data_IF_090508751631
#
_entry.id   IF_090508751631
#
_cell.length_a   1.000
_cell.length_b   1.000
_cell.length_c   1.000
_cell.angle_alpha   90.00
_cell.angle_beta   90.00
_cell.angle_gamma   90.00
#
_symmetry.space_group_name_H-M   'P 1'
#
loop_
_entity.id
_entity.type
_entity.pdbx_description
1 polymer ?
#
# COMPACT_ATOMS: atom_id res chain seq x y z
N UNK A 1 36.56 -31.82 8.40
CA UNK A 1 35.60 -31.93 8.01
C UNK A 1 35.36 -30.30 7.15
N UNK A 2 35.55 -29.98 6.02
CA UNK A 2 35.11 -28.75 4.85
C UNK A 2 34.43 -28.44 5.14
N UNK A 3 34.17 -27.00 5.34
CA UNK A 3 32.66 -26.40 5.63
C UNK A 3 32.43 -25.46 4.10
N UNK A 4 31.16 -26.13 3.81
CA UNK A 4 31.25 -24.85 2.10
C UNK A 4 30.58 -23.90 2.62
N UNK A 5 31.62 -23.23 2.13
CA UNK A 5 31.00 -21.38 2.36
C UNK A 5 30.51 -20.99 0.89
N UNK A 6 29.33 -21.04 1.16
CA UNK A 6 28.08 -19.99 -0.13
C UNK A 6 28.40 -19.33 -0.29
N UNK A 7 29.47 -18.28 -1.07
CA UNK A 7 29.60 -17.00 -1.60
C UNK A 7 28.38 -16.49 -1.54
N UNK A 8 27.73 -15.51 -0.98
CA UNK A 8 26.40 -15.01 -1.57
C UNK A 8 26.76 -13.89 -3.33
N UNK A 9 27.04 -14.32 -4.23
CA UNK A 9 27.27 -13.24 -5.34
C UNK A 9 26.08 -12.04 -5.47
N UNK A 10 26.93 -10.59 -5.41
CA UNK A 10 26.01 -9.84 -5.69
C UNK A 10 25.62 -9.58 -6.98
N UNK A 11 24.35 -9.52 -7.03
CA UNK A 11 23.69 -9.75 -8.05
C UNK A 11 24.05 -8.14 -8.92
N UNK A 12 24.02 -8.32 -10.23
CA UNK A 12 24.49 -6.98 -11.21
C UNK A 12 23.81 -5.42 -10.89
N UNK A 13 24.21 -4.46 -11.29
CA UNK A 13 23.71 -3.04 -10.87
C UNK A 13 22.74 -3.33 -12.01
N UNK A 14 22.42 -3.97 -13.09
CA UNK A 14 21.66 -3.83 -14.26
C UNK A 14 20.06 -4.62 -13.73
N UNK A 15 20.41 -5.50 -12.87
CA UNK A 15 19.77 -5.97 -11.91
C UNK A 15 18.52 -5.48 -11.00
N UNK A 16 19.45 -4.80 -10.08
CA UNK A 16 19.23 -3.74 -9.07
C UNK A 16 18.19 -2.71 -9.84
N UNK A 17 18.79 -2.31 -10.79
CA UNK A 17 18.05 -1.05 -11.18
C UNK A 17 16.77 -1.65 -12.02
N UNK A 18 16.35 -2.46 -12.42
CA UNK A 18 15.18 -3.12 -12.90
C UNK A 18 14.03 -3.63 -11.62
N UNK A 19 14.61 -3.84 -10.93
CA UNK A 19 13.95 -3.99 -9.59
C UNK A 19 13.37 -3.18 -8.58
N UNK A 20 14.26 -2.13 -8.61
CA UNK A 20 13.83 -0.95 -8.30
C UNK A 20 12.96 0.17 -9.18
N UNK A 21 13.20 -0.16 -10.53
CA UNK A 21 12.15 0.51 -11.50
C UNK A 21 10.68 -0.13 -11.41
N UNK A 22 10.96 -1.38 -11.15
CA UNK A 22 9.28 -2.01 -11.28
C UNK A 22 8.62 -1.92 -9.64
N UNK A 23 9.47 -1.97 -8.55
CA UNK A 23 8.97 -1.23 -6.80
C UNK A 23 8.41 0.10 -7.70
N UNK A 24 8.82 1.18 -8.24
CA UNK A 24 8.34 2.48 -8.52
C UNK A 24 7.19 2.53 -9.40
N UNK A 25 7.20 1.94 -10.40
CA UNK A 25 5.75 1.28 -11.32
C UNK A 25 4.56 0.83 -10.30
N UNK A 26 4.79 0.03 -9.92
CA UNK A 26 3.54 -0.67 -8.94
C UNK A 26 3.38 0.25 -7.42
N UNK A 27 4.26 1.05 -6.97
CA UNK A 27 3.66 2.40 -6.13
C UNK A 27 2.94 3.32 -6.65
N UNK A 28 3.44 3.44 -7.78
CA UNK A 28 2.63 4.23 -8.78
C UNK A 28 1.03 4.22 -9.10
N UNK A 29 0.82 3.08 -9.58
CA UNK A 29 -0.21 1.85 -9.75
C UNK A 29 -1.15 2.54 -8.33
N UNK A 30 -0.82 1.67 -7.15
CA UNK A 30 -1.37 1.52 -6.37
C UNK A 30 -1.58 3.20 -5.72
N UNK A 31 -0.77 4.49 -6.04
CA UNK A 31 -1.24 5.76 -5.40
C UNK A 31 -2.07 6.20 -6.41
N UNK A 32 -1.99 5.67 -7.66
CA UNK A 32 -2.82 6.21 -8.72
C UNK A 32 -4.11 5.61 -8.75
N UNK A 33 -4.99 4.12 -8.05
CA UNK A 33 -5.84 3.57 -7.93
C UNK A 33 -6.39 4.46 -6.59
N UNK A 34 -5.60 4.66 -4.90
CA UNK A 34 -5.83 5.37 -4.17
C UNK A 34 -6.47 6.63 -4.62
N UNK A 35 -5.70 7.49 -5.42
CA UNK A 35 -6.33 8.80 -5.40
C UNK A 35 -7.06 8.73 -6.35
N UNK A 36 -7.53 7.69 -7.26
CA UNK A 36 -8.63 7.91 -7.78
C UNK A 36 -10.03 7.71 -7.21
N UNK A 37 -9.98 6.40 -5.97
CA UNK A 37 -10.87 6.69 -4.88
C UNK A 37 -11.26 7.75 -3.89
N UNK A 38 -10.23 8.36 -3.72
CA UNK A 38 -10.16 9.54 -2.94
C UNK A 38 -11.13 10.64 -3.71
N UNK A 39 -10.77 10.12 -4.91
CA UNK A 39 -11.32 11.75 -6.12
C UNK A 39 -12.99 10.89 -6.25
N UNK A 40 -13.60 9.81 -5.76
CA UNK A 40 -14.75 9.15 -5.98
C UNK A 40 -15.19 9.69 -4.56
N UNK A 41 -14.81 9.49 -3.37
CA UNK A 41 -14.95 9.69 -2.13
C UNK A 41 -15.29 11.28 -1.63
N UNK A 42 -14.18 12.17 -2.20
CA UNK A 42 -14.57 13.76 -2.75
C UNK A 42 -16.03 14.18 -3.46
N UNK A 43 -15.83 13.53 -4.85
CA UNK A 43 -17.27 13.61 -5.77
C UNK A 43 -18.46 14.05 -5.24
N UNK A 44 -18.57 12.44 -4.46
CA UNK A 44 -19.51 12.24 -3.66
C UNK A 44 -20.21 12.83 -2.12
N UNK A 45 -19.01 13.15 -1.29
CA UNK A 45 -19.42 13.77 -0.15
C UNK A 45 -19.33 15.52 -0.38
N UNK A 46 -19.34 16.02 -1.49
CA UNK A 46 -19.32 17.46 -1.75
C UNK A 46 -18.77 18.19 -1.13
N UNK A 47 -16.83 18.29 -1.11
CA UNK A 47 -15.76 18.90 -0.69
C UNK A 47 -15.98 19.31 0.44
N UNK A 48 -16.24 18.29 1.65
CA UNK A 48 -16.12 18.66 3.38
C UNK A 48 -15.05 17.58 4.06
N UNK A 49 -13.93 18.33 3.68
CA UNK A 49 -12.66 17.90 3.86
C UNK A 49 -12.11 17.60 5.41
N UNK A 50 -13.10 18.72 5.95
CA UNK A 50 -12.97 19.16 7.64
C UNK A 50 -13.60 18.57 8.94
N UNK A 51 -14.57 17.31 8.51
CA UNK A 51 -15.21 16.42 9.69
C UNK A 51 -14.48 15.66 10.07
N UNK A 52 -13.43 15.81 11.45
CA UNK A 52 -13.54 15.24 12.48
C UNK A 52 -14.47 13.83 12.72
N UNK A 53 -13.80 12.98 12.30
CA UNK A 53 -14.18 11.39 11.98
C UNK A 53 -14.98 11.06 13.17
N UNK A 54 -16.38 10.98 13.74
CA UNK A 54 -16.57 9.88 14.90
C UNK A 54 -15.98 8.79 15.00
N UNK A 55 -15.51 8.21 15.90
CA UNK A 55 -14.94 7.12 16.76
C UNK A 55 -16.01 6.23 15.86
N UNK A 56 -16.94 6.37 16.10
CA UNK A 56 -17.45 4.99 15.28
C UNK A 56 -18.16 5.21 13.78
N UNK A 57 -18.21 5.51 13.10
CA UNK A 57 -18.55 6.47 11.82
C UNK A 57 -18.25 5.39 10.55
N UNK A 58 -17.27 4.38 11.07
CA UNK A 58 -17.07 3.23 9.88
C UNK A 58 -18.25 2.27 9.51
N UNK A 59 -19.46 2.54 10.39
CA UNK A 59 -20.80 1.65 10.05
C UNK A 59 -21.64 1.94 9.51
N UNK A 60 -21.72 3.59 9.13
CA UNK A 60 -23.12 4.16 8.04
C UNK A 60 -22.39 4.96 7.10
N UNK A 61 -21.20 5.25 7.20
CA UNK A 61 -20.82 6.09 5.19
C UNK A 61 -20.72 5.24 4.44
N UNK A 62 -21.48 5.30 3.51
CA UNK A 62 -21.31 4.62 2.25
C UNK A 62 -19.67 4.91 1.51
N UNK A 63 -19.92 6.17 1.86
CA UNK A 63 -18.12 6.38 1.18
C UNK A 63 -17.51 7.30 2.23
N UNK A 64 -16.13 6.77 2.51
CA UNK A 64 -15.30 7.10 3.28
C UNK A 64 -13.57 6.94 3.47
N UNK A 65 -13.22 8.43 3.80
CA UNK A 65 -11.22 8.52 3.62
C UNK A 65 -11.05 8.64 5.18
N UNK A 66 -10.22 7.88 5.73
CA UNK A 66 -9.86 7.98 7.00
C UNK A 66 -8.03 7.81 6.89
N UNK A 67 -7.69 8.81 7.35
CA UNK A 67 -6.07 8.94 7.68
C UNK A 67 -5.57 8.44 9.00
N UNK A 68 -4.76 7.52 9.58
CA UNK A 68 -4.26 7.34 10.63
C UNK A 68 -2.48 7.44 10.59
N UNK A 69 -2.23 8.26 11.57
CA UNK A 69 -1.05 8.43 12.08
C UNK A 69 -0.41 7.43 13.31
N UNK A 70 0.71 6.76 13.11
CA UNK A 70 0.92 5.72 14.29
C UNK A 70 1.98 7.06 15.07
N UNK A 71 2.68 6.01 16.16
CA UNK A 71 3.47 6.83 16.95
C UNK A 71 4.80 6.79 16.50
N UNK A 72 5.21 5.60 15.09
CA UNK A 72 6.20 5.35 15.03
C UNK A 72 6.52 5.83 13.44
N UNK A 73 5.64 7.16 13.47
CA UNK A 73 5.30 7.37 12.31
C UNK A 73 4.96 7.08 10.54
N UNK A 74 4.39 5.67 10.88
CA UNK A 74 3.54 4.62 10.00
C UNK A 74 2.36 5.30 10.06
N UNK A 75 2.06 5.88 8.53
CA UNK A 75 0.81 6.41 7.62
C UNK A 75 -0.28 4.57 7.85
N UNK A 76 -1.34 5.01 7.78
CA UNK A 76 -2.57 3.92 7.39
C UNK A 76 -3.77 4.78 6.22
N UNK A 77 -3.70 5.00 5.39
CA UNK A 77 -5.05 5.59 4.76
C UNK A 77 -5.72 4.03 4.26
N UNK A 78 -7.18 4.54 5.08
CA UNK A 78 -8.07 3.54 4.62
C UNK A 78 -9.19 4.33 4.06
N UNK A 79 -9.65 3.98 2.46
CA UNK A 79 -10.79 4.21 1.43
C UNK A 79 -11.86 3.29 1.04
N UNK A 80 -12.56 3.92 1.25
CA UNK A 80 -14.03 3.09 1.47
C UNK A 80 -14.81 3.48 0.39
N UNK A 81 -15.74 2.94 -0.61
CA UNK A 81 -16.71 3.03 -1.16
C UNK A 81 -17.72 1.99 -1.31
N UNK A 82 -19.35 2.29 -2.19
CA UNK A 82 -20.01 1.24 -1.98
C UNK A 82 -19.50 0.11 -2.96
N UNK A 83 -18.50 0.14 -3.62
CA UNK A 83 -18.07 -0.71 -4.33
C UNK A 83 -16.46 -1.38 -4.27
N UNK A 84 -16.03 -0.67 -3.43
CA UNK A 84 -14.68 -0.84 -2.88
C UNK A 84 -14.20 -0.45 -1.67
N UNK A 85 -12.82 -1.28 -0.77
CA UNK A 85 -12.26 -1.29 0.42
C UNK A 85 -10.70 -1.06 0.00
N UNK A 86 -10.07 -0.12 0.22
CA UNK A 86 -8.47 -0.20 -0.15
C UNK A 86 -7.78 0.23 1.23
N UNK A 87 -6.98 -0.23 1.42
CA UNK A 87 -5.79 0.06 3.02
C UNK A 87 -4.70 0.51 2.25
N UNK A 88 -4.12 1.26 2.30
CA UNK A 88 -2.70 1.63 2.41
C UNK A 88 -1.89 2.23 3.43
N UNK A 89 -0.96 0.84 3.80
CA UNK A 89 -0.30 1.04 4.66
C UNK A 89 1.52 1.26 3.96
N UNK A 90 2.15 2.68 4.68
CA UNK A 90 3.13 3.12 4.57
C UNK A 90 3.99 3.38 6.03
N UNK A 91 5.24 2.71 6.13
CA UNK A 91 6.06 2.92 7.24
C UNK A 91 7.39 3.50 7.15
N UNK A 92 7.96 4.76 7.48
CA UNK A 92 8.73 5.58 6.89
C UNK A 92 10.57 4.69 7.36
N UNK A 93 10.18 4.25 8.51
CA UNK A 93 11.50 2.91 8.89
C UNK A 93 11.27 2.09 8.13
N UNK A 94 10.40 1.56 7.20
CA UNK A 94 10.59 0.38 6.31
C UNK A 94 10.28 0.48 5.15
N UNK A 95 11.12 -0.55 4.44
CA UNK A 95 11.21 -0.23 3.13
C UNK A 95 9.85 -1.03 2.77
N UNK A 96 8.60 -1.17 3.28
CA UNK A 96 7.52 -2.11 3.23
C UNK A 96 6.85 -1.45 2.90
N UNK A 97 5.72 -1.16 2.22
CA UNK A 97 4.37 -0.67 1.95
C UNK A 97 3.43 -1.88 1.87
N UNK A 98 1.99 -1.63 1.94
CA UNK A 98 0.94 -2.80 1.46
C UNK A 98 -0.07 -2.12 1.05
N UNK A 99 -0.18 -2.23 0.04
CA UNK A 99 -2.18 -1.81 -0.25
C UNK A 99 -3.17 -2.78 -0.92
N UNK A 100 -4.06 -3.08 -0.27
CA UNK A 100 -4.63 -3.97 0.03
C UNK A 100 -5.97 -3.68 -0.85
N UNK A 101 -6.64 -3.64 -1.77
CA UNK A 101 -8.06 -3.67 -2.14
C UNK A 101 -8.87 -4.68 -2.41
N UNK A 102 -10.01 -4.75 -1.73
CA UNK A 102 -10.98 -5.80 -1.67
C UNK A 102 -12.56 -5.28 -2.93
N UNK A 103 -13.10 -5.50 -3.79
CA UNK A 103 -14.37 -5.37 -4.32
C UNK A 103 -15.19 -5.97 -3.69
N UNK A 104 -16.57 -5.11 -4.33
CA UNK A 104 -18.07 -5.62 -3.69
C UNK A 104 -18.15 -7.13 -4.33
N UNK A 105 -17.72 -7.59 -5.14
CA UNK A 105 -17.59 -9.07 -5.47
C UNK A 105 -16.54 -10.54 -4.77
N UNK A 106 -15.61 -9.45 -3.87
CA UNK A 106 -15.00 -10.48 -2.86
C UNK A 106 -13.66 -10.44 -3.48
N UNK A 107 -13.27 -9.83 -4.79
CA UNK A 107 -12.42 -9.89 -4.94
C UNK A 107 -11.12 -9.27 -4.43
N UNK A 108 -9.85 -9.89 -4.16
CA UNK A 108 -8.73 -9.39 -3.81
C UNK A 108 -7.73 -9.00 -4.30
N UNK A 109 -7.18 -7.72 -3.87
CA UNK A 109 -6.06 -7.74 -4.70
C UNK A 109 -5.22 -6.80 -3.85
N UNK A 110 -3.87 -7.40 -3.51
CA UNK A 110 -3.08 -7.37 -2.43
C UNK A 110 -1.33 -7.24 -2.94
N UNK A 111 -1.20 -5.89 -2.98
CA UNK A 111 0.53 -5.90 -3.19
C UNK A 111 1.14 -5.75 -2.11
N UNK A 112 2.13 -6.29 -1.47
CA UNK A 112 2.77 -6.54 -0.42
C UNK A 112 4.14 -5.85 -1.30
N UNK A 113 4.84 -4.81 -0.86
CA UNK A 113 6.43 -4.16 -1.56
C UNK A 113 7.27 -4.08 -0.16
N UNK A 114 8.25 -5.34 -0.12
CA UNK A 114 9.02 -5.15 0.81
C UNK A 114 10.11 -4.92 0.03
N UNK A 115 11.63 -4.81 1.22
CA UNK A 115 13.26 -5.18 0.54
C UNK A 115 13.05 -5.89 1.50
N UNK A 116 13.88 -7.25 1.05
CA UNK A 116 14.65 -8.36 1.94
C UNK A 116 15.65 -7.85 2.60
N UNK A 117 16.25 -9.01 3.48
CA UNK A 117 17.51 -8.43 3.99
C UNK A 117 19.09 -7.81 3.04
N UNK A 118 18.98 -7.83 2.13
CA UNK A 118 19.98 -7.07 1.16
C UNK A 118 19.28 -5.94 0.75
N UNK A 119 18.28 -5.51 0.86
CA UNK A 119 17.71 -4.18 0.37
C UNK A 119 16.95 -4.28 -1.03
N UNK A 120 16.65 -5.53 -1.88
CA UNK A 120 16.14 -5.87 -3.08
C UNK A 120 14.78 -5.99 -2.71
N UNK A 121 13.95 -5.23 -3.39
CA UNK A 121 12.42 -5.09 -3.45
C UNK A 121 11.83 -6.54 -3.85
N UNK A 122 11.27 -7.32 -2.63
CA UNK A 122 10.11 -8.43 -3.00
C UNK A 122 9.37 -7.53 -3.58
N UNK A 123 8.41 -7.93 -4.25
CA UNK A 123 7.40 -7.70 -4.83
C UNK A 123 6.15 -9.04 -4.91
N UNK A 124 4.85 -9.24 -3.64
CA UNK A 124 4.17 -10.26 -3.72
C UNK A 124 2.63 -9.38 -4.06
N UNK A 125 2.34 -10.44 -5.15
CA UNK A 125 0.96 -9.60 -5.63
C UNK A 125 0.31 -10.95 -4.96
N UNK A 126 -0.65 -10.92 -3.80
CA UNK A 126 -1.68 -12.54 -3.38
C UNK A 126 -3.08 -12.07 -4.24
N UNK A 127 -3.24 -13.85 -5.04
CA UNK A 127 -4.60 -13.59 -5.16
C UNK A 127 -5.59 -14.25 -4.85
#
# INVERSE_FOLDING_TARGET
MAESSVASIPLSSAVQNNVVKQERELLAIALKRLNALRKEVQDKNGDDRSKSVPKNAWEFTPYLDIYFDYQDKSQLHFVKTSKIRAYFLFKPSSSTWVYLERNASGQDICYIVNRDKQGIPMIQKLN
#
